data_IF_184791795064
#
_entry.id   IF_184791795064
#
_cell.length_a   1.000
_cell.length_b   1.000
_cell.length_c   1.000
_cell.angle_alpha   90.00
_cell.angle_beta   90.00
_cell.angle_gamma   90.00
#
_symmetry.space_group_name_H-M   'P 1'
#
loop_
_entity.id
_entity.type
_entity.pdbx_description
1 polymer ?
#
# COMPACT_ATOMS: atom_id res chain seq x y z
N UNK A 1 -2.18 -74.60 51.48
CA UNK A 1 -2.49 -74.20 50.71
C UNK A 1 -3.84 -72.98 50.55
N UNK A 2 -4.08 -71.74 50.45
CA UNK A 2 -5.16 -70.53 49.99
C UNK A 2 -4.27 -69.44 49.93
N UNK A 3 -4.03 -69.41 48.87
CA UNK A 3 -3.52 -67.97 48.06
C UNK A 3 -4.90 -66.64 48.10
N UNK A 4 -4.72 -65.70 48.83
CA UNK A 4 -5.72 -64.44 48.42
C UNK A 4 -5.21 -64.02 47.35
N UNK A 5 -6.24 -64.26 46.29
CA UNK A 5 -6.14 -63.50 45.50
C UNK A 5 -6.28 -61.93 45.07
N UNK A 6 -5.72 -60.65 45.28
CA UNK A 6 -5.53 -59.69 45.71
C UNK A 6 -6.33 -59.18 44.14
N UNK A 7 -7.42 -58.37 44.18
CA UNK A 7 -7.81 -58.09 42.90
C UNK A 7 -7.74 -56.41 42.54
N UNK A 8 -7.79 -56.14 41.36
CA UNK A 8 -6.82 -54.70 40.46
C UNK A 8 -8.04 -54.03 40.80
N UNK A 9 -8.71 -53.71 41.62
CA UNK A 9 -10.00 -52.90 41.85
C UNK A 9 -9.58 -51.73 43.40
N UNK A 10 -8.70 -52.20 43.98
CA UNK A 10 -8.74 -51.52 45.45
C UNK A 10 -7.46 -50.53 44.62
N UNK A 11 -6.72 -50.77 43.72
CA UNK A 11 -5.34 -49.88 43.32
C UNK A 11 -5.81 -48.29 42.26
N UNK A 12 -7.22 -49.01 41.70
CA UNK A 12 -7.66 -48.25 40.49
C UNK A 12 -8.30 -46.99 41.95
N UNK A 13 -8.97 -47.26 42.81
CA UNK A 13 -9.54 -46.13 43.56
C UNK A 13 -8.83 -45.84 44.58
N UNK A 14 -7.37 -45.76 44.95
CA UNK A 14 -6.18 -45.38 45.28
C UNK A 14 -6.00 -44.30 44.54
N UNK A 15 -5.65 -43.74 43.39
CA UNK A 15 -5.11 -43.20 42.13
C UNK A 15 -6.34 -41.93 41.75
N UNK A 16 -7.90 -42.61 41.86
CA UNK A 16 -8.62 -41.57 41.59
C UNK A 16 -8.77 -40.28 42.85
N UNK A 17 -8.18 -40.66 43.68
CA UNK A 17 -8.50 -39.98 45.45
C UNK A 17 -7.47 -39.43 45.16
N UNK A 18 -6.38 -39.07 44.59
CA UNK A 18 -4.90 -38.19 44.62
C UNK A 18 -5.19 -37.09 43.38
N UNK A 19 -6.38 -36.98 42.75
CA UNK A 19 -6.60 -36.17 41.59
C UNK A 19 -7.51 -35.00 41.90
N UNK A 20 -7.92 -34.89 43.29
CA UNK A 20 -9.14 -33.45 43.77
C UNK A 20 -8.56 -32.81 44.65
N UNK A 21 -7.36 -32.28 45.30
CA UNK A 21 -7.68 -31.47 46.45
C UNK A 21 -8.18 -30.32 45.80
N UNK A 22 -8.72 -29.15 46.83
CA UNK A 22 -9.06 -28.03 46.41
C UNK A 22 -8.05 -27.16 45.61
N UNK A 23 -7.00 -27.47 45.89
CA UNK A 23 -5.41 -26.61 45.87
C UNK A 23 -5.55 -26.77 44.43
N UNK A 24 -5.49 -28.15 44.19
CA UNK A 24 -4.95 -28.79 42.90
C UNK A 24 -6.01 -27.79 41.69
N UNK A 25 -7.10 -27.37 42.08
CA UNK A 25 -8.23 -27.15 41.25
C UNK A 25 -8.28 -25.69 41.62
N UNK A 26 -7.96 -25.02 42.07
CA UNK A 26 -7.45 -23.63 42.03
C UNK A 26 -6.02 -23.27 41.23
N UNK A 27 -4.93 -24.17 41.52
CA UNK A 27 -3.87 -24.05 40.57
C UNK A 27 -4.02 -24.27 39.18
N UNK A 28 -4.96 -25.22 38.71
CA UNK A 28 -4.96 -25.45 37.39
C UNK A 28 -5.96 -24.48 36.61
N UNK A 29 -6.99 -23.71 37.29
CA UNK A 29 -7.85 -22.84 36.78
C UNK A 29 -6.74 -21.31 36.55
N UNK A 30 -5.68 -21.29 37.37
CA UNK A 30 -5.00 -20.14 37.79
C UNK A 30 -4.04 -20.43 36.50
N UNK A 31 -3.70 -21.39 35.82
CA UNK A 31 -2.67 -21.92 35.13
C UNK A 31 -3.71 -21.60 33.61
N UNK A 32 -4.52 -22.10 33.51
CA UNK A 32 -5.47 -22.47 32.42
C UNK A 32 -5.82 -20.57 32.03
N UNK A 33 -6.26 -19.65 33.37
CA UNK A 33 -6.25 -18.18 33.02
C UNK A 33 -4.89 -17.41 32.25
N UNK A 34 -3.70 -17.79 32.85
CA UNK A 34 -2.70 -17.74 32.53
C UNK A 34 -2.07 -17.88 31.27
N UNK A 35 -2.23 -18.91 30.48
CA UNK A 35 -2.26 -19.48 29.39
C UNK A 35 -3.47 -19.27 28.57
N UNK A 36 -4.42 -18.35 28.95
CA UNK A 36 -5.25 -17.99 27.79
C UNK A 36 -4.97 -16.97 27.95
N UNK A 37 -4.35 -15.94 28.97
CA UNK A 37 -3.59 -14.40 28.53
C UNK A 37 -2.42 -14.98 28.19
N UNK A 38 -1.63 -15.85 27.85
CA UNK A 38 -0.34 -15.69 27.28
C UNK A 38 -0.86 -16.34 25.55
N UNK A 39 -1.61 -16.85 25.57
CA UNK A 39 -1.86 -17.22 23.86
C UNK A 39 -2.48 -16.00 23.20
N UNK A 40 -3.45 -15.44 23.61
CA UNK A 40 -4.05 -13.85 23.62
C UNK A 40 -2.76 -13.01 23.41
N UNK A 41 -1.62 -13.17 24.46
CA UNK A 41 -0.97 -11.14 24.16
C UNK A 41 0.11 -11.99 23.02
N UNK A 42 0.26 -13.11 22.64
CA UNK A 42 0.80 -13.95 21.60
C UNK A 42 0.27 -13.65 20.54
N UNK A 43 -1.22 -13.65 20.14
CA UNK A 43 -2.13 -13.55 19.10
C UNK A 43 -1.45 -11.94 18.53
N UNK A 44 -1.73 -11.02 19.87
CA UNK A 44 -1.63 -10.13 19.94
C UNK A 44 -0.28 -9.55 19.43
N UNK A 45 1.07 -9.63 19.70
CA UNK A 45 2.04 -9.36 19.46
C UNK A 45 2.41 -10.07 17.67
N UNK A 46 1.55 -11.08 17.67
CA UNK A 46 2.01 -11.75 16.05
C UNK A 46 0.97 -10.73 15.03
N UNK A 47 0.14 -10.16 15.40
CA UNK A 47 -0.87 -9.33 14.44
C UNK A 47 -0.05 -7.97 14.88
N UNK A 48 0.65 -7.34 16.05
CA UNK A 48 1.34 -5.86 16.22
C UNK A 48 2.48 -5.71 15.23
N UNK A 49 3.22 -7.47 15.26
CA UNK A 49 4.28 -7.42 14.99
C UNK A 49 4.51 -7.32 12.96
N UNK A 50 3.00 -8.48 12.30
CA UNK A 50 2.55 -8.24 11.09
C UNK A 50 2.11 -6.69 10.30
N UNK A 51 1.70 -6.05 11.44
CA UNK A 51 1.45 -4.78 11.11
C UNK A 51 2.79 -3.13 11.06
N UNK A 52 3.72 -3.80 11.90
CA UNK A 52 4.70 -3.05 11.59
C UNK A 52 5.69 -3.05 10.64
N UNK A 53 5.62 -4.44 10.17
CA UNK A 53 6.30 -4.51 8.95
C UNK A 53 5.68 -4.08 8.10
N UNK A 54 4.59 -4.05 7.76
CA UNK A 54 3.79 -3.01 6.64
C UNK A 54 3.46 -1.79 6.99
N UNK A 55 3.31 -1.57 7.71
CA UNK A 55 3.76 -0.05 7.97
C UNK A 55 5.35 0.33 7.96
N UNK A 56 6.15 0.17 8.15
CA UNK A 56 7.78 0.34 7.85
C UNK A 56 8.10 -0.31 6.31
N UNK A 57 7.34 -1.21 5.51
CA UNK A 57 7.56 -1.37 4.12
C UNK A 57 6.95 0.04 3.42
N UNK A 58 5.80 1.05 3.65
CA UNK A 58 4.92 1.74 3.36
C UNK A 58 5.39 3.67 3.37
N UNK A 59 6.35 3.39 4.65
CA UNK A 59 7.19 4.27 4.87
C UNK A 59 8.06 5.10 3.54
N UNK A 60 9.06 4.08 3.01
CA UNK A 60 9.65 4.41 2.19
C UNK A 60 9.17 4.79 0.38
N UNK A 61 8.28 4.44 0.44
CA UNK A 61 7.31 4.59 -1.00
C UNK A 61 6.77 6.38 -0.45
N UNK A 62 6.02 6.28 0.40
CA UNK A 62 5.01 7.42 0.83
C UNK A 62 6.07 8.72 0.77
N UNK A 63 7.31 8.55 1.92
CA UNK A 63 8.08 9.73 1.79
C UNK A 63 8.70 10.24 0.24
N UNK A 64 8.69 9.61 -0.52
CA UNK A 64 9.18 8.99 -1.63
C UNK A 64 8.29 9.64 -2.63
N UNK A 65 6.98 9.67 -2.44
CA UNK A 65 5.77 10.20 -3.40
C UNK A 65 5.83 11.71 -2.65
N UNK A 66 5.67 12.13 -1.50
CA UNK A 66 5.57 13.16 -0.90
C UNK A 66 6.73 14.23 -1.45
N UNK A 67 7.63 13.32 -1.38
CA UNK A 67 9.20 13.91 -1.78
C UNK A 67 8.88 14.76 -3.41
N UNK A 68 8.61 13.60 -4.31
CA UNK A 68 8.49 14.14 -5.61
C UNK A 68 6.95 14.59 -5.72
N UNK A 69 6.01 14.68 -5.05
CA UNK A 69 4.46 15.90 -5.05
C UNK A 69 5.28 17.30 -4.76
N UNK A 70 6.13 17.62 -4.40
CA UNK A 70 6.77 18.73 -3.74
C UNK A 70 7.90 19.16 -5.34
N UNK A 71 8.57 18.45 -5.77
CA UNK A 71 9.12 18.62 -7.08
C UNK A 71 8.23 18.40 -8.47
N UNK A 72 6.78 18.50 -8.76
CA UNK A 72 5.91 18.07 -9.41
C UNK A 72 5.69 19.85 -9.97
N UNK A 73 5.51 20.83 -9.16
CA UNK A 73 5.81 22.21 -9.75
C UNK A 73 6.97 22.86 -10.93
N UNK A 74 7.75 22.11 -9.91
CA UNK A 74 9.12 22.11 -11.04
C UNK A 74 8.58 21.56 -12.71
N UNK A 75 8.47 20.23 -12.49
CA UNK A 75 8.24 19.63 -13.99
C UNK A 75 7.57 20.46 -14.85
N UNK A 76 5.65 21.03 -14.09
CA UNK A 76 5.04 22.00 -14.99
C UNK A 76 5.20 22.84 -15.50
N UNK A 77 5.95 23.80 -14.73
CA UNK A 77 6.82 24.84 -15.41
C UNK A 77 7.76 24.54 -16.20
N UNK A 78 8.83 23.96 -16.28
CA UNK A 78 9.35 23.31 -17.24
C UNK A 78 9.33 22.65 -18.44
N UNK A 79 7.65 22.09 -18.90
CA UNK A 79 6.96 21.62 -19.88
C UNK A 79 6.36 23.02 -19.97
N UNK A 80 5.85 23.87 -19.30
CA UNK A 80 5.23 25.23 -20.15
C UNK A 80 6.08 25.73 -20.42
N UNK A 81 7.12 26.10 -19.80
CA UNK A 81 8.15 26.35 -20.67
C UNK A 81 8.81 26.11 -22.00
N UNK A 82 8.75 24.81 -22.18
CA UNK A 82 9.26 24.13 -23.53
C UNK A 82 7.97 24.56 -24.36
N UNK A 83 6.88 24.39 -24.12
CA UNK A 83 5.26 24.11 -24.81
C UNK A 83 5.36 25.92 -25.31
N UNK A 84 5.70 26.91 -24.97
CA UNK A 84 5.84 28.28 -25.47
C UNK A 84 6.57 28.71 -26.51
N UNK A 85 7.69 28.16 -26.29
CA UNK A 85 9.36 28.68 -27.13
C UNK A 85 9.00 27.50 -28.48
N UNK A 86 9.07 28.65 -29.60
CA UNK A 86 8.42 27.72 -31.06
C UNK A 86 10.09 27.52 -32.05
N UNK A 87 11.47 28.67 -31.39
CA UNK A 87 12.62 28.62 -32.05
C UNK A 87 13.56 27.57 -31.24
N UNK A 88 13.79 26.99 -31.77
CA UNK A 88 14.84 26.11 -31.55
C UNK A 88 16.21 26.63 -30.78
N UNK A 89 16.23 27.26 -29.85
CA UNK A 89 17.75 27.89 -29.10
C UNK A 89 18.62 27.03 -28.47
N UNK A 90 19.50 27.27 -28.57
CA UNK A 90 20.98 26.71 -27.29
C UNK A 90 20.09 26.62 -26.26
N UNK A 91 19.53 27.85 -25.87
CA UNK A 91 18.59 27.39 -24.12
C UNK A 91 17.75 26.70 -24.50
N UNK A 92 16.64 26.50 -25.49
CA UNK A 92 16.01 25.70 -25.39
C UNK A 92 15.98 24.07 -25.49
N UNK A 93 17.60 23.84 -25.84
CA UNK A 93 18.38 22.71 -25.86
C UNK A 93 18.55 22.71 -24.13
N UNK A 94 19.56 23.22 -23.96
CA UNK A 94 19.42 23.53 -22.76
C UNK A 94 18.16 23.22 -21.68
N UNK A 95 16.84 23.34 -21.91
CA UNK A 95 16.11 23.51 -20.91
C UNK A 95 15.76 21.86 -20.88
N UNK A 96 15.53 21.41 -22.77
CA UNK A 96 15.31 20.19 -22.81
C UNK A 96 15.84 18.94 -22.20
N UNK A 97 17.43 19.43 -22.32
CA UNK A 97 18.34 18.41 -21.17
C UNK A 97 18.04 18.15 -19.35
N UNK A 98 17.68 19.63 -18.84
CA UNK A 98 17.52 19.61 -17.85
C UNK A 98 16.14 18.72 -16.98
N UNK A 99 15.11 19.01 -18.32
CA UNK A 99 14.04 18.35 -18.08
C UNK A 99 13.84 16.80 -18.19
N UNK A 100 15.26 15.95 -19.32
CA UNK A 100 15.02 14.81 -19.36
C UNK A 100 16.02 14.14 -18.41
N UNK A 101 16.85 15.12 -17.39
CA UNK A 101 17.22 14.48 -16.47
C UNK A 101 16.36 14.62 -15.42
N UNK A 102 15.77 15.18 -15.26
CA UNK A 102 14.82 14.94 -14.25
C UNK A 102 13.67 13.84 -14.65
N UNK A 103 13.30 13.59 -15.64
CA UNK A 103 12.76 12.07 -15.69
C UNK A 103 13.25 11.38 -15.50
N UNK A 104 14.29 10.99 -15.73
CA UNK A 104 15.44 9.84 -15.52
C UNK A 104 15.77 9.63 -13.91
N UNK A 105 16.13 10.94 -13.09
CA UNK A 105 15.59 11.08 -11.76
C UNK A 105 14.47 10.30 -11.12
N UNK A 106 13.12 10.95 -11.78
CA UNK A 106 12.06 10.51 -11.65
C UNK A 106 11.89 8.81 -11.63
N UNK A 107 11.87 8.97 -12.84
CA UNK A 107 11.82 7.23 -13.04
C UNK A 107 12.63 6.11 -12.11
N UNK A 108 13.97 6.49 -11.51
CA UNK A 108 15.08 5.73 -10.92
C UNK A 108 14.27 5.59 -9.64
N UNK A 109 13.71 6.62 -9.36
CA UNK A 109 13.07 7.29 -8.40
C UNK A 109 11.54 5.63 -8.29
N UNK A 110 11.48 5.33 -9.21
CA UNK A 110 10.05 4.29 -9.68
C UNK A 110 9.02 5.25 -10.11
N UNK A 111 9.14 6.36 -10.16
CA UNK A 111 7.94 7.33 -10.66
C UNK A 111 7.41 8.03 -12.08
N UNK A 112 6.76 7.19 -12.51
CA UNK A 112 5.95 7.18 -13.61
C UNK A 112 5.01 7.64 -14.23
N UNK A 113 4.71 8.47 -15.39
CA UNK A 113 3.89 9.70 -15.46
C UNK A 113 2.76 8.57 -15.89
N UNK A 114 1.57 9.04 -15.55
CA UNK A 114 0.42 8.63 -16.15
C UNK A 114 0.06 9.02 -17.71
N UNK A 115 -0.64 7.52 -18.65
CA UNK A 115 -0.95 7.34 -19.65
C UNK A 115 -1.96 8.40 -19.73
N UNK A 116 -2.06 9.63 -21.11
CA UNK A 116 -3.27 10.52 -20.70
C UNK A 116 -3.04 10.89 -22.22
N UNK A 117 -2.69 10.21 -23.30
CA UNK A 117 -2.21 10.46 -24.59
C UNK A 117 -4.13 11.11 -25.31
N UNK A 118 -4.26 12.02 -26.58
CA UNK A 118 -5.04 12.01 -26.97
C UNK A 118 -5.46 10.60 -27.81
N UNK A 119 -7.47 10.39 -27.73
CA UNK A 119 -7.64 9.37 -28.23
C UNK A 119 -7.48 7.93 -27.38
N UNK A 120 -6.63 7.79 -25.72
CA UNK A 120 -7.10 7.15 -25.10
C UNK A 120 -8.28 7.25 -23.85
N UNK A 121 -8.47 5.55 -23.34
CA UNK A 121 -9.71 5.99 -22.78
C UNK A 121 -9.62 6.80 -21.11
N UNK A 122 -10.79 7.31 -20.74
CA UNK A 122 -10.62 7.86 -19.56
C UNK A 122 -10.38 7.21 -18.41
N UNK A 123 -10.14 7.23 -17.74
CA UNK A 123 -9.96 6.58 -16.20
C UNK A 123 -10.02 7.44 -15.29
N UNK A 124 -11.39 7.23 -14.31
CA UNK A 124 -11.41 8.41 -13.14
C UNK A 124 -10.43 7.90 -11.83
N UNK A 125 -9.93 6.47 -12.19
CA UNK A 125 -9.01 6.20 -11.12
C UNK A 125 -7.47 6.95 -11.59
N UNK A 126 -6.88 7.41 -12.71
CA UNK A 126 -5.67 7.76 -13.21
C UNK A 126 -5.62 9.67 -13.48
N UNK A 127 -7.36 9.70 -13.98
CA UNK A 127 -7.33 10.99 -14.73
C UNK A 127 -8.50 11.94 -13.96
N UNK A 128 -7.92 13.13 -13.76
CA UNK A 128 -9.47 14.05 -13.27
C UNK A 128 -9.85 14.96 -14.33
N UNK A 129 -10.79 14.87 -15.11
CA UNK A 129 -11.40 15.50 -16.24
C UNK A 129 -12.00 16.88 -15.63
N UNK A 130 -11.32 17.99 -16.14
CA UNK A 130 -11.05 19.54 -15.88
C UNK A 130 -11.79 19.95 -16.77
N UNK A 131 -12.56 19.61 -17.71
CA UNK A 131 -13.52 19.94 -19.15
C UNK A 131 -13.29 18.92 -20.02
N UNK A 132 -14.90 19.21 -20.08
CA UNK A 132 -15.51 17.75 -21.56
C UNK A 132 -16.17 19.11 -22.26
N UNK A 133 -15.98 18.57 -23.78
CA UNK A 133 -16.56 18.90 -24.49
C UNK A 133 -17.45 18.02 -25.46
N UNK A 134 -18.81 18.69 -26.17
CA UNK A 134 -19.05 17.68 -26.82
C UNK A 134 -18.72 18.00 -28.21
N UNK A 135 -18.19 16.47 -29.04
CA UNK A 135 -17.71 16.71 -30.19
C UNK A 135 -17.99 14.83 -30.86
N UNK A 136 -18.95 15.26 -31.96
CA UNK A 136 -19.42 14.04 -32.62
C UNK A 136 -18.60 12.93 -33.25
N UNK A 137 -17.27 13.61 -33.36
CA UNK A 137 -16.48 13.23 -34.27
C UNK A 137 -15.83 12.13 -33.54
N UNK A 138 -15.53 12.17 -31.98
CA UNK A 138 -14.88 11.84 -31.11
C UNK A 138 -15.13 10.41 -30.58
N UNK A 139 -14.65 9.18 -29.80
CA UNK A 139 -15.64 8.46 -29.20
C UNK A 139 -16.11 8.76 -27.61
N UNK A 140 -16.89 8.52 -26.82
CA UNK A 140 -17.37 8.72 -25.95
C UNK A 140 -16.18 8.28 -24.50
N UNK A 141 -16.37 8.97 -23.54
CA UNK A 141 -15.33 9.16 -22.69
C UNK A 141 -13.96 9.06 -23.10
N UNK A 142 -13.35 9.59 -24.03
CA UNK A 142 -11.81 9.65 -24.47
C UNK A 142 -11.05 10.66 -24.30
N UNK A 143 -9.73 10.86 -23.89
CA UNK A 143 -8.85 11.98 -23.73
C UNK A 143 -8.76 12.66 -25.01
N UNK A 144 -8.89 14.01 -24.82
CA UNK A 144 -8.63 15.03 -26.01
C UNK A 144 -7.41 15.43 -25.56
N UNK A 145 -7.03 16.52 -24.77
CA UNK A 145 -5.77 16.88 -24.33
C UNK A 145 -5.69 16.52 -22.91
N UNK A 146 -4.30 17.05 -22.94
CA UNK A 146 -3.67 16.52 -21.39
C UNK A 146 -3.21 18.19 -21.38
N UNK A 147 -3.68 18.62 -20.00
CA UNK A 147 -3.02 19.82 -18.93
C UNK A 147 -2.22 19.91 -18.39
N UNK A 148 -1.94 19.07 -17.93
CA UNK A 148 -1.41 18.88 -16.36
C UNK A 148 -0.75 16.83 -16.40
N UNK A 149 0.03 16.81 -16.49
CA UNK A 149 0.82 15.38 -16.08
C UNK A 149 0.50 14.85 -15.08
N UNK A 150 -0.03 13.60 -14.69
CA UNK A 150 -0.13 12.79 -13.19
C UNK A 150 1.16 11.84 -13.29
N UNK A 151 1.00 11.57 -12.19
CA UNK A 151 2.41 10.72 -12.14
C UNK A 151 2.00 9.97 -10.47
N UNK A 152 2.68 8.59 -10.85
CA UNK A 152 2.21 7.43 -9.62
C UNK A 152 3.78 6.82 -9.28
N UNK A 153 3.30 6.03 -8.10
CA UNK A 153 4.77 5.41 -8.10
C UNK A 153 4.22 3.91 -7.83
N UNK A 154 4.64 3.00 -8.55
CA UNK A 154 4.14 1.75 -8.46
C UNK A 154 2.23 1.78 -8.47
N UNK A 155 1.31 1.42 -7.44
CA UNK A 155 -0.10 1.69 -7.54
C UNK A 155 -0.45 2.80 -6.80
N UNK A 156 0.82 3.84 -6.64
CA UNK A 156 0.21 4.78 -5.47
C UNK A 156 0.11 5.80 -6.77
N UNK A 157 -1.46 6.62 -6.83
CA UNK A 157 -0.63 8.16 -7.22
C UNK A 157 -0.68 9.10 -6.37
N UNK A 158 0.64 9.88 -7.09
CA UNK A 158 0.82 11.00 -6.75
C UNK A 158 0.10 12.39 -7.05
N UNK A 159 -0.04 12.28 -8.36
CA UNK A 159 -0.88 13.53 -9.08
C UNK A 159 -2.12 12.82 -9.87
N UNK A 160 -3.26 12.92 -10.22
CA UNK A 160 -4.00 12.64 -11.18
C UNK A 160 -3.85 13.11 -12.26
N UNK A 161 -3.70 12.73 -13.89
CA UNK A 161 -3.46 13.78 -15.33
C UNK A 161 -4.52 14.43 -14.95
N UNK A 162 -4.69 15.80 -15.16
CA UNK A 162 -5.43 17.13 -15.81
C UNK A 162 -5.31 17.11 -17.14
N UNK A 163 -6.94 16.28 -17.45
CA UNK A 163 -7.38 15.77 -18.95
C UNK A 163 -8.72 16.48 -19.29
N UNK A 164 -8.86 16.79 -20.20
CA UNK A 164 -10.36 17.68 -21.30
C UNK A 164 -10.30 16.14 -21.77
N UNK A 165 -12.16 15.96 -21.93
CA UNK A 165 -12.79 14.60 -21.91
C UNK A 165 -13.76 14.94 -22.99
N UNK A 166 -13.85 14.11 -24.30
CA UNK A 166 -14.76 13.85 -25.15
C UNK A 166 -16.60 13.33 -24.46
N UNK A 167 -17.45 13.80 -25.17
CA UNK A 167 -18.95 13.12 -24.59
C UNK A 167 -19.17 12.48 -23.44
#
# INVERSE_FOLDING_TARGET
>A
MDEKENTPVEEAQEEEILENSPEDDEAKKKYDSLNEKYLRTLAEYDNYRKRSIREKESIYPEARADAAAAFLPVMDNLERALSIEAEKTPFYDGVVLVKKQLDEVFAGLGIEAIAAEAGAPFDPQLHNAVMHIEDESLEENVIVEEFQKGYKIGERIIRHSMVKVAN
#
